data_IF_928622010192
#
_entry.id   IF_928622010192
#
_cell.length_a   1.000
_cell.length_b   1.000
_cell.length_c   1.000
_cell.angle_alpha   90.00
_cell.angle_beta   90.00
_cell.angle_gamma   90.00
#
_symmetry.space_group_name_H-M   'P 1'
#
loop_
_entity.id
_entity.type
_entity.pdbx_description
1 polymer ?
#
# COMPACT_ATOMS: atom_id res chain seq x y z
N UNK A 1 -3.03 -19.09 20.45
CA UNK A 1 -2.56 -18.32 20.63
C UNK A 1 -2.29 -17.73 22.43
N UNK A 2 -1.07 -16.31 22.59
CA UNK A 2 -1.52 -16.06 23.64
C UNK A 2 -2.43 -15.48 24.01
N UNK A 3 -2.53 -14.93 25.27
CA UNK A 3 -3.36 -14.20 25.73
C UNK A 3 -2.68 -12.72 25.32
N UNK A 4 -1.36 -12.02 24.97
CA UNK A 4 -0.91 -11.20 24.26
C UNK A 4 -1.08 -10.93 22.89
N UNK A 5 -0.93 -12.09 22.39
CA UNK A 5 -1.21 -12.15 20.73
C UNK A 5 -2.75 -11.99 20.90
N UNK A 6 -3.98 -12.04 21.22
CA UNK A 6 -5.13 -12.15 21.10
C UNK A 6 -5.57 -10.74 21.72
N UNK A 7 -4.70 -9.91 22.52
CA UNK A 7 -5.19 -8.50 22.90
C UNK A 7 -4.52 -7.86 21.83
N UNK A 8 -3.08 -8.22 21.32
CA UNK A 8 -3.10 -7.03 20.12
C UNK A 8 -3.15 -7.04 18.74
N UNK A 9 -3.99 -8.75 18.79
CA UNK A 9 -5.00 -8.90 17.66
C UNK A 9 -6.37 -8.15 17.78
N UNK A 10 -7.15 -7.70 19.11
CA UNK A 10 -8.08 -6.96 19.24
C UNK A 10 -7.42 -5.76 18.74
N UNK A 11 -6.15 -4.57 19.78
CA UNK A 11 -5.82 -3.56 19.14
C UNK A 11 -5.78 -3.11 17.66
N UNK A 12 -5.10 -4.16 16.95
CA UNK A 12 -5.12 -4.22 15.62
C UNK A 12 -6.11 -4.36 14.89
N UNK A 13 -7.30 -4.53 15.04
CA UNK A 13 -8.83 -4.96 14.35
C UNK A 13 -8.95 -3.13 15.16
N UNK A 14 -9.40 -2.60 15.66
CA UNK A 14 -9.94 -1.87 16.38
C UNK A 14 -9.27 -0.52 15.65
N UNK A 15 -7.60 -0.36 15.80
CA UNK A 15 -7.17 0.12 15.21
C UNK A 15 -7.84 0.79 13.77
N UNK A 16 -7.52 -0.54 12.75
CA UNK A 16 -7.50 -0.84 11.04
C UNK A 16 -9.43 -0.65 10.96
N UNK A 17 -9.94 -0.55 11.89
CA UNK A 17 -11.90 -0.44 11.81
C UNK A 17 -11.95 1.64 11.64
N UNK A 18 -10.97 1.89 12.62
CA UNK A 18 -10.68 3.32 12.89
C UNK A 18 -9.89 4.28 11.43
N UNK A 19 -9.33 3.23 10.51
CA UNK A 19 -8.61 3.73 8.91
C UNK A 19 -7.55 4.63 9.40
N UNK A 20 -6.72 4.42 9.45
CA UNK A 20 -5.64 4.81 9.93
C UNK A 20 -4.54 4.98 9.07
N UNK A 21 -3.90 6.25 8.86
CA UNK A 21 -2.86 6.06 7.76
C UNK A 21 -1.74 5.37 8.10
N UNK A 22 -1.42 4.86 6.58
CA UNK A 22 -0.68 3.45 6.47
C UNK A 22 0.52 3.54 7.51
N UNK A 23 1.35 4.85 7.61
CA UNK A 23 2.94 5.12 8.19
C UNK A 23 2.57 5.26 9.84
N UNK A 24 1.42 5.91 9.99
CA UNK A 24 0.94 5.54 11.74
C UNK A 24 0.35 4.62 11.92
N UNK A 25 0.05 3.72 11.71
CA UNK A 25 -0.53 2.65 12.57
C UNK A 25 0.46 1.91 13.44
N UNK A 26 1.77 1.73 12.83
CA UNK A 26 2.72 1.07 14.47
C UNK A 26 2.77 1.99 15.22
N UNK A 27 2.74 3.41 15.06
CA UNK A 27 2.64 4.26 15.87
C UNK A 27 1.41 3.79 16.95
N UNK A 28 0.47 4.23 16.66
CA UNK A 28 -0.93 4.34 17.24
C UNK A 28 -1.27 2.61 17.98
N UNK A 29 -0.38 1.05 17.31
CA UNK A 29 -0.40 0.14 18.39
C UNK A 29 0.33 0.03 19.49
N UNK A 30 1.40 0.99 19.32
CA UNK A 30 2.44 1.43 20.50
C UNK A 30 1.84 2.15 21.56
N UNK A 31 0.68 3.52 21.26
CA UNK A 31 0.18 4.23 21.91
C UNK A 31 -0.78 3.81 22.60
N UNK A 32 -1.69 2.60 22.21
CA UNK A 32 -2.25 1.94 22.33
C UNK A 32 -1.87 1.02 23.44
N UNK A 33 -0.64 -0.36 23.39
CA UNK A 33 -0.19 -0.51 24.05
C UNK A 33 0.33 -0.10 25.46
N UNK A 34 0.42 0.95 25.12
CA UNK A 34 1.06 1.96 26.44
C UNK A 34 0.18 2.34 27.23
N UNK A 35 -1.42 2.76 27.06
CA UNK A 35 -2.31 2.80 27.78
C UNK A 35 -3.10 1.98 28.19
N UNK A 36 -2.62 0.65 28.00
CA UNK A 36 -3.60 -0.96 28.59
C UNK A 36 -2.89 -1.39 29.42
N UNK A 37 -3.59 -1.91 30.59
CA UNK A 37 -3.42 -2.87 31.52
C UNK A 37 -3.92 -4.14 31.25
N UNK A 38 -3.33 -5.21 30.66
CA UNK A 38 -4.08 -6.29 30.97
C UNK A 38 -4.60 -6.90 32.11
N UNK A 39 -5.96 -7.54 31.81
CA UNK A 39 -6.80 -8.54 32.83
C UNK A 39 -6.96 -9.87 32.44
N UNK A 40 -6.47 -10.37 33.61
CA UNK A 40 -7.42 -12.33 33.67
C UNK A 40 -9.26 -12.30 33.54
N UNK A 41 -10.02 -11.57 33.87
CA UNK A 41 -11.22 -11.28 33.65
C UNK A 41 -11.63 -10.75 32.00
N UNK A 42 -12.63 -11.04 31.28
CA UNK A 42 -13.19 -10.59 30.29
C UNK A 42 -13.46 -9.11 30.72
N UNK A 43 -12.89 -8.07 29.94
CA UNK A 43 -12.78 -8.44 28.63
C UNK A 43 -11.42 -8.54 28.34
N UNK A 44 -10.52 -8.69 29.31
CA UNK A 44 -8.72 -9.55 29.20
C UNK A 44 -8.21 -7.86 29.29
N UNK A 45 -8.95 -6.85 29.17
CA UNK A 45 -7.70 -5.68 29.29
C UNK A 45 -8.65 -4.50 30.21
N UNK A 46 -7.91 -3.40 30.57
CA UNK A 46 -8.81 -2.51 31.11
C UNK A 46 -7.74 -1.06 30.70
N UNK A 47 -8.38 -0.23 29.93
CA UNK A 47 -7.92 1.26 29.92
C UNK A 47 -7.67 2.02 30.83
N UNK A 48 -6.03 2.94 30.70
CA UNK A 48 -5.31 3.26 31.96
C UNK A 48 -4.67 4.73 31.34
N UNK A 49 -4.74 5.85 32.41
CA UNK A 49 -4.07 7.27 32.23
C UNK A 49 -2.52 6.83 32.69
N UNK A 50 -1.30 7.83 32.41
CA UNK A 50 -0.53 8.31 32.82
C UNK A 50 0.41 7.66 34.00
N UNK A 51 -0.87 7.98 34.81
CA UNK A 51 -0.41 7.25 36.59
C UNK A 51 -0.78 5.50 36.49
N UNK A 52 -1.39 4.86 35.47
CA UNK A 52 -1.78 3.38 35.71
C UNK A 52 -3.24 3.65 36.54
N UNK A 53 -4.28 4.09 36.53
CA UNK A 53 -4.94 4.62 37.02
C UNK A 53 -6.04 4.16 36.08
N UNK A 54 -7.56 3.19 35.99
CA UNK A 54 -8.58 2.88 35.52
C UNK A 54 -9.05 3.81 34.49
N UNK A 55 -9.23 4.33 33.71
CA UNK A 55 -9.62 5.39 33.01
C UNK A 55 -11.60 5.33 32.44
N UNK A 56 -12.47 6.01 33.12
CA UNK A 56 -13.92 5.91 33.00
C UNK A 56 -14.66 6.90 31.59
N UNK A 57 -15.54 7.12 30.98
CA UNK A 57 -16.62 7.40 30.25
C UNK A 57 -17.82 7.78 31.20
N UNK A 58 -18.15 9.01 30.84
CA UNK A 58 -19.30 9.25 31.49
C UNK A 58 -20.47 8.91 30.12
N UNK A 59 -21.43 7.92 30.27
CA UNK A 59 -22.45 7.94 29.28
C UNK A 59 -23.69 7.60 30.10
N UNK A 60 -24.92 8.72 29.26
CA UNK A 60 -26.07 8.38 29.50
C UNK A 60 -25.97 8.79 31.40
N UNK A 61 -25.11 10.24 32.10
CA UNK A 61 -24.91 9.90 33.63
C UNK A 61 -24.01 8.62 34.19
N UNK A 62 -24.17 7.38 33.39
CA UNK A 62 -23.46 6.42 34.34
C UNK A 62 -21.85 6.32 34.22
N UNK A 63 -21.12 6.17 35.01
CA UNK A 63 -19.36 5.56 35.00
C UNK A 63 -19.37 4.72 34.37
N UNK A 64 -19.21 4.16 33.19
CA UNK A 64 -18.27 3.08 32.66
C UNK A 64 -17.04 2.97 32.63
N UNK A 65 -16.24 2.31 32.27
CA UNK A 65 -14.80 1.91 31.99
C UNK A 65 -14.76 2.06 30.37
N UNK A 66 -13.61 3.20 29.93
CA UNK A 66 -13.09 3.23 29.17
C UNK A 66 -12.90 2.02 27.91
N UNK A 67 -13.70 2.04 26.93
CA UNK A 67 -13.18 0.87 26.02
C UNK A 67 -12.42 1.19 24.59
N UNK A 68 -11.59 0.04 24.45
CA UNK A 68 -10.24 0.23 23.19
C UNK A 68 -11.32 1.40 22.23
N UNK A 69 -12.24 0.93 22.25
CA UNK A 69 -12.88 2.15 20.56
C UNK A 69 -12.73 3.86 21.25
N UNK A 70 -12.77 3.65 22.50
CA UNK A 70 -13.35 5.37 23.00
C UNK A 70 -12.06 5.96 22.94
N UNK A 71 -10.92 4.94 23.60
CA UNK A 71 -9.24 5.51 23.27
C UNK A 71 -9.08 5.63 21.73
N UNK A 72 -9.35 5.02 21.19
CA UNK A 72 -8.97 5.31 19.21
C UNK A 72 -9.72 6.40 18.75
N UNK A 73 -10.87 6.96 19.45
CA UNK A 73 -11.83 8.04 19.60
C UNK A 73 -11.38 9.25 20.17
N UNK A 74 -10.84 8.88 20.93
CA UNK A 74 -10.03 9.81 21.75
C UNK A 74 -8.87 10.14 20.97
N UNK A 75 -7.48 9.23 20.64
CA UNK A 75 -6.51 9.66 20.06
C UNK A 75 -7.08 10.55 18.25
N UNK A 76 -8.15 9.57 18.01
CA UNK A 76 -8.37 10.32 16.18
C UNK A 76 -8.88 11.94 16.79
N UNK A 77 -9.42 12.48 17.84
CA UNK A 77 -9.83 14.15 18.31
C UNK A 77 -8.39 14.46 18.46
N UNK A 78 -7.21 13.38 19.05
CA UNK A 78 -6.34 14.56 19.88
C UNK A 78 -5.36 15.04 18.38
N UNK A 79 -5.16 13.78 17.30
CA UNK A 79 -4.72 13.45 16.72
C UNK A 79 -5.07 13.31 15.10
N UNK A 80 -5.80 14.15 14.78
CA UNK A 80 -6.69 13.91 13.46
C UNK A 80 -5.55 13.37 12.82
N UNK A 81 -3.99 13.80 12.04
CA UNK A 81 -3.29 13.50 10.97
C UNK A 81 -3.12 11.95 11.06
N UNK A 82 -3.06 11.25 12.14
CA UNK A 82 -2.92 10.01 12.12
C UNK A 82 -3.57 8.71 11.34
N UNK A 83 -5.07 9.44 10.87
CA UNK A 83 -6.19 8.72 10.59
C UNK A 83 -6.52 9.99 9.28
N UNK A 84 -7.24 8.35 8.33
CA UNK A 84 -8.00 8.90 7.04
C UNK A 84 -8.81 9.58 7.54
N UNK A 85 -9.17 10.60 6.68
CA UNK A 85 -10.61 11.85 6.80
C UNK A 85 -12.02 10.83 6.50
N UNK A 86 -12.97 10.61 7.16
CA UNK A 86 -13.99 9.87 7.47
C UNK A 86 -14.31 9.96 5.40
N UNK A 87 -14.60 8.88 4.75
CA UNK A 87 -14.71 8.69 3.58
C UNK A 87 -16.01 9.70 3.38
N UNK A 88 -16.00 10.80 2.60
CA UNK A 88 -17.28 11.51 2.45
C UNK A 88 -18.47 10.35 2.45
N UNK A 89 -19.54 10.75 2.17
CA UNK A 89 -20.73 10.67 2.11
C UNK A 89 -21.18 11.03 1.05
N UNK A 90 -20.78 10.57 -0.26
CA UNK A 90 -21.15 11.03 -1.41
C UNK A 90 -22.61 10.71 -2.06
N UNK A 91 -23.25 11.79 -2.58
CA UNK A 91 -24.40 11.31 -2.66
C UNK A 91 -25.02 9.80 -3.49
N UNK A 92 -25.95 9.30 -2.85
CA UNK A 92 -26.67 8.40 -3.31
C UNK A 92 -26.09 7.99 -5.03
N UNK A 93 -25.30 7.46 -5.61
CA UNK A 93 -25.01 7.63 -7.29
C UNK A 93 -25.89 7.33 -7.99
N UNK A 94 -26.88 8.25 -8.43
CA UNK A 94 -27.41 8.10 -9.49
C UNK A 94 -27.05 7.39 -11.08
N UNK A 95 -27.00 6.51 -11.49
CA UNK A 95 -26.12 5.70 -11.85
C UNK A 95 -25.47 6.24 -13.59
N UNK A 96 -24.20 6.14 -13.24
CA UNK A 96 -23.87 7.55 -14.83
C UNK A 96 -23.93 6.75 -16.19
N UNK A 97 -25.04 6.95 -17.30
CA UNK A 97 -24.76 6.61 -18.25
C UNK A 97 -23.13 6.04 -19.22
N UNK A 98 -23.44 4.83 -19.65
CA UNK A 98 -22.43 4.42 -20.27
C UNK A 98 -21.02 5.48 -20.98
N UNK A 99 -20.50 5.46 -20.75
CA UNK A 99 -18.82 5.92 -21.76
C UNK A 99 -17.68 5.06 -21.30
N UNK A 100 -17.63 4.67 -22.46
CA UNK A 100 -16.92 3.68 -22.68
C UNK A 100 -15.55 3.74 -23.02
N UNK A 101 -14.98 4.63 -21.69
CA UNK A 101 -13.15 4.41 -21.80
C UNK A 101 -12.49 4.35 -20.71
N UNK A 102 -13.49 4.49 -19.62
CA UNK A 102 -12.98 3.77 -18.23
C UNK A 102 -12.81 2.73 -17.74
N UNK A 103 -11.76 1.63 -17.88
CA UNK A 103 -11.88 0.51 -17.72
C UNK A 103 -10.69 0.53 -16.54
N UNK A 104 -11.13 0.84 -15.55
CA UNK A 104 -10.98 0.55 -13.86
C UNK A 104 -11.82 -0.45 -13.40
N UNK A 105 -11.03 -2.15 -13.47
CA UNK A 105 -11.84 -2.80 -12.63
C UNK A 105 -11.99 -2.83 -11.13
N UNK A 106 -12.90 -2.03 -11.00
CA UNK A 106 -12.77 -2.52 -9.37
C UNK A 106 -13.24 -3.86 -8.59
N UNK A 107 -12.43 -3.67 -7.50
CA UNK A 107 -12.30 -4.88 -6.58
C UNK A 107 -13.14 -5.39 -5.94
N UNK A 108 -13.76 -6.99 -6.26
CA UNK A 108 -15.16 -7.40 -5.88
C UNK A 108 -15.17 -7.38 -4.35
N UNK A 109 -16.35 -6.09 -4.04
CA UNK A 109 -17.11 -6.21 -3.08
C UNK A 109 -17.18 -7.69 -1.94
N UNK A 110 -16.66 -7.70 -0.56
CA UNK A 110 -17.53 -8.92 -0.17
C UNK A 110 -18.99 -9.09 0.11
N UNK A 111 -19.28 -9.87 0.04
CA UNK A 111 -21.15 -9.68 0.04
C UNK A 111 -22.38 -10.21 -0.70
N UNK A 112 -22.15 -9.99 -2.63
CA UNK A 112 -23.21 -10.83 -2.94
C UNK A 112 -22.67 -12.43 -3.27
N UNK A 113 -23.68 -12.93 -2.89
CA UNK A 113 -23.64 -14.58 -3.09
C UNK A 113 -23.46 -15.01 -5.04
N UNK A 114 -22.44 -15.76 -5.15
CA UNK A 114 -21.97 -15.89 -6.62
C UNK A 114 -22.91 -16.65 -7.35
N UNK A 115 -23.42 -16.69 -8.83
CA UNK A 115 -24.26 -17.57 -9.41
C UNK A 115 -23.41 -18.76 -9.53
N UNK A 116 -24.11 -20.11 -9.70
CA UNK A 116 -23.79 -21.21 -9.69
C UNK A 116 -22.46 -21.39 -10.72
N UNK A 117 -21.29 -22.00 -10.49
CA UNK A 117 -20.55 -21.73 -11.27
C UNK A 117 -20.73 -23.01 -11.82
N UNK A 118 -20.64 -23.25 -13.38
CA UNK A 118 -20.67 -24.69 -14.10
C UNK A 118 -19.35 -25.44 -13.85
N UNK A 119 -20.06 -27.05 -13.81
CA UNK A 119 -19.21 -28.06 -12.98
C UNK A 119 -17.53 -28.21 -13.88
N UNK A 120 -16.99 -28.11 -12.71
CA UNK A 120 -15.17 -28.66 -13.51
C UNK A 120 -15.10 -29.75 -14.24
N UNK A 121 -16.04 -30.68 -14.36
CA UNK A 121 -15.88 -31.96 -14.65
C UNK A 121 -16.26 -31.56 -16.45
N UNK A 122 -17.15 -30.31 -16.59
CA UNK A 122 -17.49 -30.28 -18.20
C UNK A 122 -15.88 -29.78 -19.16
N UNK A 123 -15.24 -28.71 -18.30
CA UNK A 123 -14.45 -28.40 -18.93
C UNK A 123 -13.14 -29.35 -19.27
N UNK A 124 -12.93 -30.09 -18.13
CA UNK A 124 -12.33 -31.52 -18.53
C UNK A 124 -12.44 -31.92 -19.75
N UNK A 125 -13.51 -32.51 -19.82
CA UNK A 125 -14.48 -33.59 -21.01
C UNK A 125 -14.19 -32.43 -22.58
N UNK A 126 -14.56 -31.43 -22.33
CA UNK A 126 -14.08 -30.39 -23.97
C UNK A 126 -12.19 -30.40 -24.24
N UNK A 127 -11.48 -30.22 -23.09
CA UNK A 127 -10.42 -30.42 -23.72
C UNK A 127 -9.19 -31.92 -23.94
N UNK A 128 -9.95 -33.03 -23.50
CA UNK A 128 -10.17 -34.59 -23.80
C UNK A 128 -10.46 -34.83 -24.92
N UNK A 129 -11.29 -34.30 -25.55
CA UNK A 129 -12.12 -34.52 -26.87
C UNK A 129 -11.70 -33.67 -28.09
N UNK A 130 -10.95 -32.51 -27.96
CA UNK A 130 -10.06 -31.61 -28.71
C UNK A 130 -8.75 -32.13 -28.95
N UNK A 131 -8.30 -33.05 -28.25
CA UNK A 131 -7.03 -33.88 -28.37
C UNK A 131 -6.61 -35.26 -29.02
N UNK A 132 -7.88 -35.89 -28.56
CA UNK A 132 -8.24 -37.39 -29.58
C UNK A 132 -8.54 -36.81 -31.07
N UNK A 133 -9.26 -35.38 -31.73
CA UNK A 133 -9.39 -34.99 -33.12
C UNK A 133 -7.81 -34.84 -33.46
N UNK A 134 -6.66 -34.76 -32.99
CA UNK A 134 -5.69 -34.11 -33.34
C UNK A 134 -4.95 -35.30 -33.46
N UNK A 135 -4.96 -36.36 -33.10
CA UNK A 135 -4.25 -37.97 -32.87
C UNK A 135 -4.53 -38.41 -34.33
N UNK A 136 -5.84 -38.39 -35.41
CA UNK A 136 -6.34 -39.16 -36.38
C UNK A 136 -5.52 -38.43 -37.37
N UNK A 137 -4.40 -39.60 -37.58
CA UNK A 137 -3.89 -39.57 -39.08
C UNK A 137 -4.66 -39.61 -40.01
N UNK A 138 -4.43 -38.46 -41.09
CA UNK A 138 -4.82 -38.53 -42.64
C UNK A 138 -5.44 -39.41 -43.17
N UNK A 139 -5.90 -40.34 -43.79
CA UNK A 139 -5.90 -41.04 -45.39
C UNK A 139 -4.73 -40.91 -46.19
N UNK A 140 -3.36 -41.57 -46.88
CA UNK A 140 -3.12 -41.20 -48.00
C UNK A 140 -4.01 -40.50 -48.98
N UNK A 141 -3.42 -39.89 -49.55
CA UNK A 141 -3.51 -39.02 -50.71
C UNK A 141 -3.20 -40.24 -52.18
N UNK A 142 -4.30 -40.42 -53.13
CA UNK A 142 -3.11 -40.84 -54.12
C UNK A 142 -1.81 -40.26 -55.56
N UNK A 143 -0.83 -41.04 -55.49
CA UNK A 143 -0.12 -40.35 -56.54
C UNK A 143 -0.64 -39.73 -58.00
N UNK A 144 0.00 -38.39 -57.98
CA UNK A 144 0.02 -38.16 -59.64
C UNK A 144 1.01 -38.95 -60.42
N UNK A 145 0.89 -39.27 -61.70
CA UNK A 145 1.77 -40.20 -62.59
C UNK A 145 3.04 -38.96 -63.22
N UNK A 146 4.35 -39.58 -63.23
CA UNK A 146 5.13 -39.42 -63.83
C UNK A 146 5.15 -38.59 -65.33
N UNK A 147 5.70 -37.67 -65.20
CA UNK A 147 6.12 -36.74 -66.88
C UNK A 147 7.55 -36.46 -66.57
N UNK A 148 7.86 -36.41 -67.89
CA UNK A 148 9.50 -36.44 -68.62
C UNK A 148 9.79 -35.74 -68.59
N UNK A 149 10.88 -35.55 -68.25
CA UNK A 149 12.11 -34.05 -67.92
C UNK A 149 12.51 -33.65 -69.68
N UNK A 150 13.29 -32.28 -69.13
CA UNK A 150 13.47 -31.81 -70.75
C UNK A 150 14.94 -30.90 -70.38
N UNK A 151 15.60 -30.85 -71.35
CA UNK A 151 16.99 -30.97 -71.47
C UNK A 151 17.68 -29.20 -71.05
N UNK A 152 19.08 -29.28 -70.02
CA UNK A 152 19.57 -27.96 -69.84
C UNK A 152 19.88 -27.63 -71.11
N UNK A 153 20.34 -26.17 -71.18
CA UNK A 153 20.85 -25.54 -72.36
C UNK A 153 22.33 -24.83 -71.54
N UNK A 154 24.00 -24.92 -72.53
CA UNK A 154 24.48 -24.33 -72.26
C UNK A 154 24.81 -22.55 -72.21
N UNK A 155 25.57 -22.21 -71.13
CA UNK A 155 25.88 -20.86 -71.40
C UNK A 155 27.67 -20.47 -72.14
N UNK A 156 27.28 -19.00 -72.63
CA UNK A 156 28.54 -18.52 -73.71
C UNK A 156 29.76 -18.20 -72.74
N UNK A 157 30.59 -18.44 -74.00
CA UNK A 157 32.05 -18.27 -73.32
C UNK A 157 32.41 -16.59 -73.83
N UNK A 158 33.77 -16.39 -72.42
CA UNK A 158 34.82 -15.19 -73.09
C UNK A 158 34.73 -13.64 -72.30
N UNK A 159 35.31 -13.23 -71.50
CA UNK A 159 36.41 -12.21 -71.07
C UNK A 159 35.96 -12.26 -69.21
N UNK A 160 36.85 -11.76 -68.79
CA UNK A 160 38.87 -11.02 -69.26
C UNK A 160 39.14 -10.86 -67.66
N UNK A 161 40.43 -11.33 -67.95
CA UNK A 161 41.17 -11.86 -66.20
C UNK A 161 41.53 -9.98 -64.96
N UNK A 162 41.32 -9.41 -64.63
CA UNK A 162 42.20 -8.99 -63.35
C UNK A 162 42.02 -9.80 -61.36
N UNK A 163 43.54 -10.57 -61.41
CA UNK A 163 43.58 -11.09 -60.53
C UNK A 163 43.78 -10.27 -59.20
N UNK A 164 43.40 -10.44 -57.78
CA UNK A 164 43.83 -9.61 -56.43
C UNK A 164 42.86 -9.63 -55.50
N UNK A 165 43.34 -10.18 -54.24
CA UNK A 165 43.15 -10.42 -52.84
C UNK A 165 41.77 -10.98 -52.45
N UNK A 166 42.42 -12.30 -51.92
CA UNK A 166 41.13 -13.26 -51.40
C UNK A 166 41.05 -12.24 -49.89
N UNK A 167 39.66 -12.54 -49.35
CA UNK A 167 39.75 -12.87 -47.82
C UNK A 167 38.63 -13.64 -47.82
N UNK A 168 38.60 -14.90 -47.18
CA UNK A 168 37.91 -15.69 -46.73
C UNK A 168 36.83 -15.34 -45.62
N UNK A 169 35.66 -15.30 -45.60
CA UNK A 169 35.19 -15.56 -44.72
C UNK A 169 34.04 -16.37 -44.41
N UNK A 170 34.51 -17.27 -43.44
CA UNK A 170 33.93 -18.60 -43.01
C UNK A 170 31.99 -19.09 -42.99
N UNK A 171 31.15 -19.48 -43.38
CA UNK A 171 29.77 -19.76 -43.26
C UNK A 171 29.92 -20.47 -42.08
N UNK A 172 28.84 -20.20 -41.27
CA UNK A 172 28.58 -21.09 -39.85
C UNK A 172 27.50 -21.91 -40.28
N UNK A 173 27.96 -23.48 -40.47
CA UNK A 173 27.26 -24.46 -40.82
C UNK A 173 26.13 -24.84 -40.46
N UNK A 174 24.83 -25.22 -40.82
CA UNK A 174 23.50 -25.65 -40.13
C UNK A 174 23.56 -27.33 -40.33
N UNK A 175 24.20 -27.75 -38.77
CA UNK A 175 24.17 -29.15 -38.59
C UNK A 175 23.23 -29.62 -37.50
N UNK A 176 22.73 -30.76 -37.14
CA UNK A 176 21.46 -31.22 -36.57
C UNK A 176 21.93 -32.23 -36.08
N UNK A 177 21.75 -31.84 -33.99
CA UNK A 177 22.40 -32.40 -32.79
C UNK A 177 21.21 -33.60 -32.64
N UNK A 178 21.65 -34.72 -32.22
CA UNK A 178 20.47 -35.75 -32.19
C UNK A 178 20.55 -35.67 -30.12
N UNK A 179 18.64 -36.37 -30.33
CA UNK A 179 18.57 -36.42 -28.83
C UNK A 179 19.06 -36.88 -27.71
N UNK A 180 18.89 -36.61 -26.30
CA UNK A 180 17.91 -37.70 -25.32
C UNK A 180 16.84 -37.11 -25.04
N UNK A 181 15.67 -37.90 -24.71
CA UNK A 181 14.20 -38.06 -24.13
C UNK A 181 14.78 -38.60 -22.90
N UNK A 182 15.00 -37.96 -21.31
CA UNK A 182 15.18 -38.41 -20.43
C UNK A 182 14.86 -36.78 -19.26
N UNK A 183 13.06 -37.12 -19.48
CA UNK A 183 12.57 -35.53 -18.75
C UNK A 183 10.95 -36.15 -18.03
N UNK A 184 10.49 -37.22 -18.57
CA UNK A 184 8.85 -37.24 -18.30
C UNK A 184 8.61 -38.20 -16.95
N UNK A 185 9.87 -38.62 -16.56
CA UNK A 185 8.86 -40.05 -15.60
C UNK A 185 9.35 -39.70 -13.75
N UNK A 186 9.75 -37.98 -13.58
CA UNK A 186 9.76 -37.95 -12.86
C UNK A 186 9.07 -37.03 -11.61
N UNK A 187 7.77 -37.06 -12.61
CA UNK A 187 7.01 -35.94 -12.50
C UNK A 187 5.62 -36.65 -11.75
N UNK A 188 5.65 -38.24 -12.42
CA UNK A 188 4.20 -39.00 -11.79
C UNK A 188 4.23 -39.44 -10.11
N UNK A 189 5.02 -39.42 -10.10
CA UNK A 189 5.66 -40.43 -8.36
C UNK A 189 4.69 -39.41 -7.48
N UNK A 190 5.40 -37.83 -7.65
CA UNK A 190 4.80 -36.30 -6.78
C UNK A 190 3.21 -36.06 -6.62
N UNK A 191 3.10 -36.81 -7.77
CA UNK A 191 1.39 -36.22 -8.04
C UNK A 191 0.76 -37.44 -7.13
N UNK A 192 0.87 -38.66 -7.14
CA UNK A 192 0.14 -39.73 -6.63
C UNK A 192 -0.10 -39.15 -5.27
N UNK A 193 1.11 -39.08 -4.87
CA UNK A 193 0.98 -38.70 -3.04
C UNK A 193 0.08 -38.27 -2.28
N UNK A 194 0.05 -36.74 -3.31
CA UNK A 194 -0.70 -35.40 -2.98
C UNK A 194 -2.22 -36.00 -2.92
N UNK A 195 -2.46 -36.59 -3.63
CA UNK A 195 -3.91 -37.17 -3.99
C UNK A 195 -4.41 -37.60 -2.71
N UNK A 196 -3.46 -38.53 -1.99
CA UNK A 196 -4.34 -39.56 -1.26
C UNK A 196 -4.34 -38.62 0.09
N UNK A 197 -3.69 -38.11 0.45
CA UNK A 197 -4.24 -37.02 1.97
C UNK A 197 -5.37 -36.00 2.00
N UNK A 198 -5.36 -35.82 0.60
CA UNK A 198 -6.57 -34.81 0.34
C UNK A 198 -8.07 -35.49 0.58
N UNK A 199 -8.05 -37.03 1.00
CA UNK A 199 -9.63 -37.45 0.61
C UNK A 199 -10.32 -38.20 1.57
N UNK A 200 -9.06 -38.48 3.22
CA UNK A 200 -9.61 -38.78 4.65
C UNK A 200 -9.11 -37.50 5.79
N UNK A 201 -10.06 -36.80 5.53
CA UNK A 201 -10.25 -35.86 6.82
C UNK A 201 -11.03 -36.44 7.82
N UNK A 202 -10.91 -37.24 8.81
CA UNK A 202 -11.59 -37.47 9.73
C UNK A 202 -10.51 -37.68 10.96
N UNK A 203 -11.16 -37.44 12.02
CA UNK A 203 -10.39 -36.46 13.47
C UNK A 203 -10.22 -37.78 14.42
N UNK A 204 -8.71 -38.21 14.63
CA UNK A 204 -8.10 -39.26 15.05
C UNK A 204 -7.01 -39.12 16.25
N UNK A 205 -7.80 -37.80 16.56
CA UNK A 205 -6.52 -36.56 17.55
C UNK A 205 -6.99 -36.66 18.89
N UNK A 206 -7.93 -37.19 19.36
CA UNK A 206 -8.31 -37.24 20.93
C UNK A 206 -7.98 -38.40 21.50
N UNK A 207 -7.49 -39.84 20.98
CA UNK A 207 -6.97 -40.21 22.25
C UNK A 207 -6.12 -40.95 22.68
N UNK A 208 -4.82 -39.74 21.88
CA UNK A 208 -3.46 -40.27 22.44
C UNK A 208 -2.94 -39.53 23.87
N UNK A 209 -3.95 -38.48 24.25
CA UNK A 209 -3.67 -37.95 25.12
C UNK A 209 -3.75 -37.81 26.84
N UNK A 210 -4.76 -38.96 27.15
CA UNK A 210 -5.10 -39.15 28.14
C UNK A 210 -4.54 -40.61 28.85
N UNK A 211 -3.72 -41.30 28.17
CA UNK A 211 -2.33 -42.13 28.72
C UNK A 211 -1.32 -41.66 29.22
N UNK A 212 -0.86 -40.50 29.53
CA UNK A 212 0.13 -40.14 30.27
C UNK A 212 0.26 -39.51 31.32
N UNK A 213 -1.30 -39.06 32.04
CA UNK A 213 -1.81 -38.46 33.14
C UNK A 213 -1.52 -39.01 34.44
N UNK A 214 -1.25 -40.40 34.52
CA UNK A 214 -1.69 -41.55 35.85
C UNK A 214 -0.61 -42.16 36.05
N UNK A 215 0.74 -41.77 35.37
CA UNK A 215 1.97 -42.35 35.90
C UNK A 215 2.42 -41.88 37.26
N UNK A 216 2.28 -40.40 37.96
CA UNK A 216 3.19 -39.62 38.66
C UNK A 216 2.12 -39.37 40.28
N UNK A 217 1.50 -40.20 40.38
CA UNK A 217 0.50 -39.81 41.80
C UNK A 217 0.95 -41.02 43.08
N UNK A 218 2.23 -41.26 43.20
CA UNK A 218 2.80 -42.14 44.20
C UNK A 218 4.36 -42.10 44.90
N UNK A 219 4.43 -40.82 45.36
CA UNK A 219 5.42 -40.74 46.76
C UNK A 219 5.56 -38.82 46.76
N UNK A 220 4.79 -39.07 48.06
CA UNK A 220 5.19 -37.99 49.34
C UNK A 220 3.93 -37.65 49.83
N UNK A 221 4.14 -38.18 50.97
CA UNK A 221 3.14 -37.66 52.57
C UNK A 221 3.84 -38.24 53.21
N UNK A 222 3.38 -37.61 54.73
CA UNK A 222 4.46 -36.89 55.82
C UNK A 222 5.62 -36.18 55.48
N UNK A 223 5.95 -34.77 55.94
CA UNK A 223 5.19 -34.15 57.62
C UNK A 223 5.05 -32.64 57.06
N UNK A 224 4.51 -32.13 58.02
CA UNK A 224 3.69 -31.94 59.36
C UNK A 224 2.93 -30.54 59.19
N UNK A 225 2.58 -30.65 60.86
CA UNK A 225 1.97 -29.70 60.85
C UNK A 225 2.34 -28.31 61.71
N UNK A 226 1.54 -27.33 61.65
CA UNK A 226 2.19 -26.13 62.43
C UNK A 226 1.86 -25.79 63.94
N UNK A 227 2.62 -24.29 64.53
CA UNK A 227 1.77 -24.07 64.83
C UNK A 227 2.16 -21.85 65.22
N UNK A 228 0.71 -21.14 65.21
CA UNK A 228 0.80 -20.24 66.11
C UNK A 228 1.77 -18.85 65.65
N UNK A 229 1.19 -17.67 65.49
CA UNK A 229 1.57 -16.41 66.25
C UNK A 229 1.11 -16.31 67.33
N UNK A 230 1.66 -15.27 68.48
CA UNK A 230 0.97 -14.40 68.50
C UNK A 230 1.07 -12.75 68.86
N UNK A 231 0.77 -11.90 68.87
CA UNK A 231 1.09 -10.46 69.73
C UNK A 231 1.78 -9.49 70.00
N UNK A 232 1.16 -8.32 69.28
CA UNK A 232 1.61 -7.22 70.11
C UNK A 232 2.15 -6.47 70.98
N UNK A 233 2.68 -5.12 71.23
CA UNK A 233 1.81 -4.24 71.37
C UNK A 233 2.81 -2.83 71.51
N UNK A 234 1.70 -1.65 71.13
CA UNK A 234 2.23 -0.37 71.60
C UNK A 234 3.56 0.42 72.17
N UNK A 235 3.60 1.43 71.46
CA UNK A 235 4.69 2.76 72.09
C UNK A 235 4.39 4.12 71.48
N UNK A 236 3.46 4.91 71.54
CA UNK A 236 4.04 6.17 72.14
C UNK A 236 5.27 6.92 71.35
N UNK A 237 4.45 8.16 70.92
CA UNK A 237 3.72 9.10 71.28
C UNK A 237 5.08 10.80 71.51
N UNK A 238 4.52 11.82 69.98
CA UNK A 238 4.96 12.87 70.68
C UNK A 238 4.42 13.77 69.95
N UNK A 239 3.80 14.80 70.37
CA UNK A 239 3.00 16.30 69.94
C UNK A 239 4.45 17.16 70.01
N UNK A 240 4.32 17.75 69.15
CA UNK A 240 4.31 19.78 69.48
C UNK A 240 4.94 20.71 68.59
N UNK A 241 4.32 21.59 68.66
CA UNK A 241 4.21 22.98 67.89
C UNK A 241 5.14 23.67 66.60
N UNK A 242 3.94 24.22 65.99
CA UNK A 242 4.15 25.73 65.05
C UNK A 242 5.16 26.15 64.71
N UNK A 243 5.34 26.49 63.72
CA UNK A 243 5.27 27.93 63.15
C UNK A 243 4.62 28.60 61.84
N UNK A 244 3.52 28.92 62.20
CA UNK A 244 3.20 30.27 61.38
C UNK A 244 3.91 31.20 60.48
N UNK A 245 3.68 31.51 59.48
CA UNK A 245 4.08 32.54 58.55
C UNK A 245 2.78 33.27 58.00
N UNK A 246 2.17 34.00 57.73
CA UNK A 246 1.51 34.28 56.87
C UNK A 246 1.93 35.67 56.27
N UNK A 247 1.87 35.87 54.71
CA UNK A 247 1.31 36.91 54.05
C UNK A 247 0.88 36.85 52.77
N UNK A 248 -0.01 37.71 52.59
CA UNK A 248 -0.97 38.17 51.57
C UNK A 248 -0.72 37.79 50.16
N UNK A 249 -1.34 37.89 49.06
CA UNK A 249 -1.19 38.19 47.72
C UNK A 249 -1.75 39.73 47.39
N UNK A 250 -0.93 40.17 46.18
CA UNK A 250 -1.32 41.59 45.51
C UNK A 250 -2.06 41.45 44.56
N UNK A 251 -3.44 42.08 43.96
CA UNK A 251 -4.32 42.00 43.02
C UNK A 251 -3.91 43.60 42.13
N UNK A 252 -3.60 43.55 40.97
CA UNK A 252 -3.90 44.99 40.00
C UNK A 252 -3.87 44.32 38.82
N UNK A 253 -4.62 45.26 38.54
CA UNK A 253 -5.12 45.35 36.91
C UNK A 253 -5.03 45.88 36.22
N UNK A 254 -5.73 46.59 34.16
CA UNK A 254 -4.81 46.61 33.18
C UNK A 254 -4.39 47.90 33.01
N UNK A 255 -3.87 48.35 31.96
CA UNK A 255 -3.75 49.53 30.98
C UNK A 255 -3.61 49.48 29.38
N UNK A 256 -4.65 49.84 28.93
CA UNK A 256 -5.15 50.13 27.81
C UNK A 256 -3.83 50.59 27.03
N UNK A 257 -3.50 51.00 25.92
CA UNK A 257 -3.32 52.02 24.89
C UNK A 257 -3.00 51.51 23.37
N UNK A 258 -3.65 51.46 22.53
CA UNK A 258 -4.46 52.41 21.66
C UNK A 258 -3.37 52.58 20.65
N UNK A 259 -3.00 53.23 19.95
CA UNK A 259 -1.95 53.48 19.20
C UNK A 259 -2.45 52.83 17.57
N UNK A 260 -3.35 53.39 16.96
CA UNK A 260 -3.29 53.50 15.68
C UNK A 260 -2.77 54.80 14.35
N UNK A 261 -2.30 54.77 13.52
CA UNK A 261 -2.57 55.63 12.47
C UNK A 261 -2.40 55.42 11.05
N UNK A 262 -3.86 55.56 10.48
CA UNK A 262 -4.03 56.22 9.31
C UNK A 262 -3.60 55.52 7.89
N UNK A 263 -4.47 55.04 7.09
CA UNK A 263 -4.43 55.71 5.47
C UNK A 263 -3.73 56.89 4.89
N UNK A 264 -2.71 56.73 3.93
CA UNK A 264 -2.94 57.86 3.15
C UNK A 264 -3.06 56.79 1.20
N UNK A 265 -4.18 57.54 0.83
CA UNK A 265 -3.84 57.18 -0.34
C UNK A 265 -3.18 57.72 -1.73
N UNK A 266 -2.41 57.23 -2.80
CA UNK A 266 -2.17 57.95 -4.05
C UNK A 266 -1.28 57.18 -4.60
N UNK A 267 -1.95 57.26 -6.10
CA UNK A 267 -1.62 56.11 -7.08
C UNK A 267 -0.61 57.87 -8.39
N UNK A 268 -0.08 57.37 -9.49
CA UNK A 268 0.19 55.93 -10.08
C UNK A 268 1.92 56.28 -10.01
N UNK A 269 2.22 55.59 -11.13
CA UNK A 269 3.32 55.41 -12.33
C UNK A 269 5.19 55.68 -11.72
N UNK A 270 5.23 54.61 -11.82
CA UNK A 270 7.14 54.25 -11.75
C UNK A 270 7.56 52.94 -12.85
N UNK A 271 8.16 53.27 -13.92
CA UNK A 271 8.36 52.06 -14.86
C UNK A 271 9.67 51.18 -13.64
N UNK A 272 9.17 49.55 -13.65
CA UNK A 272 10.52 48.97 -12.99
C UNK A 272 10.21 47.14 -14.38
N UNK A 273 11.41 47.87 -14.94
CA UNK A 273 11.72 46.65 -15.78
C UNK A 273 12.53 45.67 -15.03
N UNK A 274 12.46 44.31 -15.00
CA UNK A 274 12.17 43.07 -14.79
C UNK A 274 13.36 42.96 -13.95
N UNK A 275 13.29 43.01 -12.64
CA UNK A 275 14.52 42.19 -11.48
C UNK A 275 14.15 40.75 -11.38
N UNK A 276 15.00 39.76 -12.60
CA UNK A 276 15.38 38.48 -12.30
C UNK A 276 16.24 38.28 -10.93
N UNK A 277 16.33 37.05 -10.60
CA UNK A 277 17.30 36.88 -9.22
C UNK A 277 16.99 37.35 -7.84
N UNK A 278 15.73 36.96 -7.25
CA UNK A 278 15.89 36.48 -6.06
C UNK A 278 15.47 35.42 -5.51
N UNK A 279 16.63 34.21 -5.18
CA UNK A 279 16.02 33.17 -4.68
C UNK A 279 15.32 32.89 -3.39
N UNK A 280 14.28 32.98 -3.32
CA UNK A 280 13.34 32.45 -2.58
C UNK A 280 13.79 30.93 -1.68
N UNK A 281 14.42 30.06 -1.31
CA UNK A 281 14.62 29.15 -0.99
C UNK A 281 13.55 28.94 0.71
N UNK A 282 12.25 29.47 0.23
CA UNK A 282 11.65 29.03 1.44
C UNK A 282 11.45 27.61 1.19
N UNK A 283 12.01 26.80 1.09
CA UNK A 283 11.88 25.29 1.36
C UNK A 283 11.60 24.28 2.10
N UNK A 284 10.48 25.11 2.98
CA UNK A 284 9.34 24.55 3.67
C UNK A 284 8.27 23.32 2.70
N UNK A 285 7.82 22.57 3.65
CA UNK A 285 6.50 21.63 2.93
C UNK A 285 5.46 22.85 2.59
N UNK A 286 4.78 22.40 1.97
CA UNK A 286 3.36 23.09 1.26
C UNK A 286 2.58 22.90 1.22
N UNK A 287 1.17 23.06 1.70
CA UNK A 287 0.29 22.23 1.79
C UNK A 287 -1.10 22.82 0.90
N UNK A 288 -2.37 22.83 0.10
CA UNK A 288 -3.35 22.83 -0.31
C UNK A 288 -3.73 22.79 -1.37
N UNK A 289 -4.70 23.40 -2.00
CA UNK A 289 -5.17 23.01 -3.08
C UNK A 289 -4.52 23.68 -4.39
N UNK A 290 -4.12 22.89 -5.46
CA UNK A 290 -3.11 23.09 -6.39
C UNK A 290 -3.98 23.75 -7.74
N UNK A 291 -3.68 24.61 -8.20
CA UNK A 291 -3.92 24.71 -9.55
C UNK A 291 -2.77 24.44 -10.82
N UNK A 292 -3.42 23.78 -11.69
CA UNK A 292 -2.39 22.77 -12.63
C UNK A 292 -2.12 24.32 -13.83
N UNK A 293 -0.86 23.79 -14.09
CA UNK A 293 -0.64 25.37 -15.45
C UNK A 293 -0.20 23.81 -16.28
N UNK A 294 0.44 22.68 -16.25
CA UNK A 294 1.08 21.79 -16.79
C UNK A 294 1.09 20.53 -16.35
N UNK A 295 1.46 19.17 -17.06
CA UNK A 295 1.41 17.93 -16.13
C UNK A 295 2.69 17.70 -15.60
N UNK A 296 3.71 18.40 -15.38
CA UNK A 296 4.89 18.76 -14.46
C UNK A 296 4.65 19.82 -13.48
N UNK A 297 3.99 21.20 -13.83
CA UNK A 297 4.23 22.10 -13.44
C UNK A 297 2.88 22.67 -12.20
N UNK A 298 2.76 22.61 -11.21
CA UNK A 298 1.77 23.14 -10.30
C UNK A 298 2.00 24.43 -9.66
N UNK A 299 0.88 25.36 -9.29
CA UNK A 299 0.94 26.39 -9.02
C UNK A 299 -0.16 26.55 -7.28
N UNK A 300 0.95 26.54 -6.10
CA UNK A 300 0.18 26.31 -4.90
C UNK A 300 0.55 27.25 -3.86
N UNK A 301 0.04 27.98 -3.02
CA UNK A 301 0.09 29.13 -1.79
C UNK A 301 0.77 30.06 -3.11
N UNK A 302 0.95 30.38 -3.93
CA UNK A 302 1.01 31.89 -4.72
C UNK A 302 2.75 31.37 -5.62
N UNK A 303 3.25 29.94 -5.23
CA UNK A 303 4.68 29.62 -5.53
C UNK A 303 4.22 28.10 -6.37
N UNK A 304 5.23 28.33 -8.07
CA UNK A 304 5.24 27.56 -9.16
C UNK A 304 5.95 26.50 -8.71
N UNK A 305 5.77 25.11 -8.57
CA UNK A 305 6.20 23.76 -8.14
C UNK A 305 6.75 22.91 -9.70
N UNK A 306 7.91 22.69 -9.51
CA UNK A 306 7.76 21.64 -10.74
C UNK A 306 7.88 20.08 -9.95
N UNK A 307 7.16 19.08 -10.24
CA UNK A 307 7.22 17.35 -10.37
C UNK A 307 8.58 17.29 -10.37
N UNK A 308 8.80 15.74 -9.23
CA UNK A 308 10.23 15.61 -9.02
C UNK A 308 9.61 14.45 -10.59
N UNK A 309 11.03 14.09 -11.43
CA UNK A 309 11.42 13.30 -12.11
C UNK A 309 10.13 13.07 -13.68
N UNK A 310 9.77 14.12 -13.67
CA UNK A 310 8.17 14.14 -14.76
C UNK A 310 8.73 15.57 -15.50
N UNK A 311 8.79 15.23 -16.81
CA UNK A 311 9.04 16.52 -18.05
C UNK A 311 7.58 16.47 -18.74
N UNK A 312 7.43 17.87 -18.77
CA UNK A 312 5.27 17.64 -19.84
C UNK A 312 6.27 17.93 -20.85
N UNK A 313 5.36 16.82 -21.86
CA UNK A 313 5.66 16.23 -22.97
C UNK A 313 4.58 16.80 -23.82
N UNK A 314 4.67 17.51 -24.90
CA UNK A 314 3.35 18.08 -26.43
C UNK A 314 2.56 16.87 -26.51
N UNK A 315 0.94 17.47 -25.65
CA UNK A 315 0.06 16.43 -26.21
C UNK A 315 -0.67 15.39 -25.05
N UNK A 316 0.20 15.79 -24.05
CA UNK A 316 0.12 16.34 -22.26
C UNK A 316 -1.17 17.34 -22.45
N UNK A 317 -2.25 16.52 -21.40
CA UNK A 317 -3.56 17.51 -21.14
C UNK A 317 -3.47 17.96 -19.80
N UNK A 318 -3.53 19.07 -19.57
CA UNK A 318 -3.27 19.69 -18.18
C UNK A 318 -4.82 19.43 -17.53
N UNK A 319 -5.94 19.50 -18.20
CA UNK A 319 -7.37 19.54 -17.83
C UNK A 319 -7.67 18.22 -17.38
N UNK A 320 -6.64 17.11 -17.74
CA UNK A 320 -6.72 15.62 -17.18
C UNK A 320 -6.37 15.57 -15.77
N UNK A 321 -4.68 16.36 -16.13
CA UNK A 321 -4.20 16.30 -13.94
C UNK A 321 -5.35 17.15 -13.24
N UNK A 322 -5.69 18.41 -13.84
CA UNK A 322 -7.36 18.91 -13.30
C UNK A 322 -8.33 18.45 -12.53
N UNK A 323 -8.74 17.85 -13.63
CA UNK A 323 -9.85 17.01 -13.20
C UNK A 323 -9.22 15.33 -12.38
N UNK A 324 -8.27 15.15 -12.13
CA UNK A 324 -7.77 13.84 -11.62
C UNK A 324 -7.76 14.50 -10.50
N UNK A 325 -6.62 15.92 -9.82
CA UNK A 325 -7.12 16.58 -8.46
C UNK A 325 -8.87 16.86 -8.17
N UNK A 326 -9.38 17.23 -9.02
CA UNK A 326 -10.78 17.77 -8.75
C UNK A 326 -10.52 18.48 -7.27
N UNK A 327 -10.08 19.72 -6.94
CA UNK A 327 -10.02 20.40 -5.94
C UNK A 327 -9.25 19.39 -4.56
N UNK A 328 -9.01 18.51 -4.17
CA UNK A 328 -8.11 18.35 -3.27
C UNK A 328 -6.53 18.78 -2.92
N UNK A 329 -6.85 18.59 -1.86
CA UNK A 329 -5.60 19.14 -1.22
C UNK A 329 -4.46 18.42 -1.68
N UNK A 330 -3.29 18.66 -1.97
CA UNK A 330 -1.67 18.74 -2.55
C UNK A 330 -0.70 18.83 -1.55
N UNK A 331 0.00 17.53 -1.14
CA UNK A 331 1.18 18.17 0.10
C UNK A 331 2.09 17.84 -0.91
N UNK A 332 2.93 18.81 -1.20
CA UNK A 332 4.13 19.27 -1.33
C UNK A 332 5.70 19.26 -0.46
N UNK A 333 6.56 18.54 -1.26
CA UNK A 333 7.82 18.35 -0.17
C UNK A 333 8.74 19.04 -1.06
N UNK A 334 9.94 19.59 -0.72
CA UNK A 334 11.29 19.68 -1.60
C UNK A 334 11.92 18.65 -1.51
N UNK A 335 12.29 17.68 -2.69
CA UNK A 335 13.39 17.03 -3.02
C UNK A 335 14.37 17.24 -2.92
N UNK A 336 15.25 16.73 -1.80
CA UNK A 336 16.51 17.26 -0.78
C UNK A 336 17.27 17.14 -2.25
N UNK A 337 18.61 18.08 -2.49
CA UNK A 337 19.45 18.36 -3.68
C UNK A 337 19.18 19.02 -5.21
N UNK A 338 17.39 18.60 -5.28
CA UNK A 338 17.02 19.04 -6.63
C UNK A 338 16.07 20.62 -6.23
N UNK A 339 15.65 21.17 -7.53
CA UNK A 339 14.75 22.04 -7.52
C UNK A 339 13.26 21.78 -7.40
N UNK A 340 13.49 20.56 -8.03
CA UNK A 340 11.83 19.50 -7.97
C UNK A 340 10.84 19.03 -7.14
N UNK A 341 9.54 19.27 -6.61
CA UNK A 341 8.90 18.64 -5.77
C UNK A 341 8.63 17.68 -5.66
N UNK A 342 8.42 16.73 -4.65
CA UNK A 342 7.49 15.60 -4.49
C UNK A 342 6.22 15.93 -4.09
N UNK A 343 4.83 15.51 -4.75
CA UNK A 343 3.27 16.00 -4.56
C UNK A 343 2.75 14.94 -4.38
N UNK A 344 2.33 15.20 -3.36
CA UNK A 344 1.16 13.87 -2.71
C UNK A 344 -0.30 14.30 -2.68
N UNK A 345 -1.10 13.55 -3.45
CA UNK A 345 -2.34 13.89 -2.74
C UNK A 345 -3.18 12.04 -2.36
N UNK A 346 -3.56 12.28 -1.26
CA UNK A 346 -4.48 11.19 -0.58
C UNK A 346 -3.55 10.37 -0.23
N UNK A 347 -2.11 10.38 -0.67
CA UNK A 347 -1.31 8.94 0.27
C UNK A 347 -0.53 8.90 -1.23
N UNK A 348 -0.74 9.25 -2.47
CA UNK A 348 -0.35 8.85 -4.14
C UNK A 348 0.55 10.13 -4.48
N UNK A 349 2.12 9.48 -5.22
CA UNK A 349 2.68 11.01 -5.28
C UNK A 349 2.05 11.14 -6.95
N UNK A 350 1.68 12.13 -7.39
CA UNK A 350 1.20 13.03 -8.43
C UNK A 350 2.21 12.62 -9.01
N UNK A 351 3.81 12.75 -9.37
CA UNK A 351 4.90 12.11 -10.15
C UNK A 351 4.27 10.95 -11.13
N UNK A 352 3.81 9.46 -10.06
CA UNK A 352 3.72 8.49 -10.39
C UNK A 352 2.20 8.26 -11.33
N UNK A 353 1.11 9.08 -10.76
CA UNK A 353 -0.04 8.78 -11.40
C UNK A 353 0.10 10.02 -12.80
N UNK A 354 0.89 10.86 -12.88
CA UNK A 354 0.75 11.75 -14.07
C UNK A 354 1.90 10.77 -15.37
N UNK A 355 3.32 10.02 -14.80
CA UNK A 355 3.67 9.24 -15.35
C UNK A 355 2.96 7.56 -16.27
N UNK A 356 2.21 7.41 -15.15
CA UNK A 356 1.46 5.88 -15.19
C UNK A 356 0.29 6.44 -16.13
N UNK A 357 0.07 7.12 -16.21
CA UNK A 357 -1.61 7.58 -17.47
C UNK A 357 -0.79 8.38 -18.93
N UNK A 358 0.16 7.85 -18.92
CA UNK A 358 1.46 8.94 -20.08
C UNK A 358 0.65 10.55 -20.54
N UNK A 359 0.76 11.34 -18.95
CA UNK A 359 0.32 12.77 -19.03
C UNK A 359 2.06 13.30 -19.05
N UNK A 360 3.36 12.32 -19.31
CA UNK A 360 4.65 13.08 -19.25
C UNK A 360 5.53 12.19 -19.65
N UNK A 361 6.66 12.34 -19.59
CA UNK A 361 8.09 11.47 -19.99
C UNK A 361 8.56 11.44 -18.71
N UNK A 362 9.85 10.40 -17.88
CA UNK A 362 10.25 10.35 -17.04
C UNK A 362 11.79 11.16 -17.47
N UNK A 363 12.35 11.84 -16.49
CA UNK A 363 13.42 12.53 -16.66
C UNK A 363 14.62 11.26 -16.26
N UNK A 364 15.78 12.19 -16.45
CA UNK A 364 17.10 11.11 -16.64
C UNK A 364 17.42 10.72 -14.79
N UNK A 365 16.72 11.63 -13.59
CA UNK A 365 16.49 11.58 -12.49
C UNK A 365 15.49 10.72 -11.73
N UNK A 366 14.56 10.41 -12.69
CA UNK A 366 13.52 10.03 -12.23
C UNK A 366 13.27 8.81 -11.41
N UNK A 367 12.94 7.91 -10.17
CA UNK A 367 13.08 7.15 -9.54
C UNK A 367 13.11 5.41 -10.45
N UNK A 368 12.93 4.45 -9.70
CA UNK A 368 12.76 3.49 -10.51
C UNK A 368 10.88 2.81 -10.69
N UNK A 369 10.39 3.51 -9.76
CA UNK A 369 9.08 3.18 -9.64
C UNK A 369 8.18 4.62 -11.02
N UNK A 370 8.72 5.59 -10.76
CA UNK A 370 8.62 6.34 -11.91
C UNK A 370 9.35 6.10 -13.65
N UNK A 371 10.13 5.77 -13.68
CA UNK A 371 10.28 4.82 -14.56
C UNK A 371 9.53 3.48 -15.07
N UNK A 372 9.34 2.58 -14.46
CA UNK A 372 7.76 1.71 -14.40
C UNK A 372 6.87 2.35 -14.84
N UNK A 373 6.52 3.20 -14.26
CA UNK A 373 5.42 4.21 -14.29
C UNK A 373 5.22 4.67 -15.90
N UNK A 374 6.35 5.68 -16.76
CA UNK A 374 5.93 5.42 -18.06
C UNK A 374 6.43 3.96 -18.76
N UNK A 375 6.71 3.42 -18.02
CA UNK A 375 6.90 1.94 -19.29
C UNK A 375 5.72 0.97 -19.28
N UNK A 376 4.76 1.45 -18.29
CA UNK A 376 3.03 1.09 -18.23
C UNK A 376 2.78 2.12 -19.73
N UNK A 377 2.53 3.25 -19.34
CA UNK A 377 2.29 4.01 -20.12
C UNK A 377 2.45 3.80 -21.89
N UNK A 378 3.42 3.26 -21.97
CA UNK A 378 3.97 3.21 -23.10
C UNK A 378 3.48 1.61 -23.65
N UNK A 379 3.55 0.82 -22.89
CA UNK A 379 2.83 -0.47 -23.26
C UNK A 379 1.73 -0.60 -23.15
N UNK A 380 1.33 0.24 -23.12
CA UNK A 380 -0.96 0.12 -22.75
C UNK A 380 -1.02 1.69 -23.56
N UNK A 381 -0.30 2.37 -24.21
CA UNK A 381 -0.41 3.36 -24.76
C UNK A 381 -1.49 4.29 -24.94
N UNK A 382 -1.04 4.94 -23.92
CA UNK A 382 -2.13 5.91 -22.89
C UNK A 382 -1.62 7.29 -22.93
N UNK A 383 -2.31 8.31 -23.00
CA UNK A 383 -1.91 9.67 -23.28
C UNK A 383 -0.72 10.28 -24.28
N UNK A 384 -0.09 10.77 -23.74
CA UNK A 384 0.84 10.86 -24.94
C UNK A 384 1.63 9.69 -26.18
N UNK A 385 1.01 8.60 -25.60
CA UNK A 385 2.07 7.33 -26.09
C UNK A 385 0.62 6.84 -26.89
N UNK A 386 -0.66 7.44 -27.18
CA UNK A 386 -2.07 6.69 -27.86
C UNK A 386 -1.52 7.02 -29.13
N UNK A 387 -0.84 7.48 -29.48
CA UNK A 387 -0.39 8.16 -31.15
C UNK A 387 0.48 7.04 -31.67
N UNK A 388 0.57 6.36 -32.92
CA UNK A 388 1.52 5.70 -33.56
C UNK A 388 2.17 6.77 -34.43
#
# INVERSE_FOLDING_TARGET
MTTREQLQALIRAEIDRQRPVAVARRTLELLVEAAIRRLDAPPGYQVVDRDGRPRTRTTAGEVQPLTLGDLVDELRRQHPTLFLPPAAAGPAASAPAARDWIVVDPAPRPGTPAPARPDRTARLKETVRGLGARLRRPPPEPAPPEAAALPVAPPPPGAGLKPGLARRQPVPGRGPARRPLYAALGALVLLGGAYAALRNPEPAADRAAIAQAQGQAATRTAEARPPARPDEPRGADRTVADKAAETKPAEAKPSEKAGEPKSAEARPGGKREPVETGAVTDGGPVAGVAEVVDTATLRLGGRTLRLSGVEAARGAQASDLSGYLAGRPVNCQPNPGRTAWICTVDGHDLSEVVLYNGGGRATPEATADLVDAERHARTARLGIWARP
#
